data_IF_682280384267
#
_entry.id   IF_682280384267
#
_cell.length_a   1.000
_cell.length_b   1.000
_cell.length_c   1.000
_cell.angle_alpha   90.00
_cell.angle_beta   90.00
_cell.angle_gamma   90.00
#
_symmetry.space_group_name_H-M   'P 1'
#
loop_
_entity.id
_entity.type
_entity.pdbx_description
1 polymer ?
#
# COMPACT_ATOMS: atom_id res chain seq x y z
N UNK A 1 -7.08 -9.98 -14.21
CA UNK A 1 -6.74 -8.47 -13.12
C UNK A 1 -6.82 -7.75 -14.00
N UNK A 2 -6.74 -6.32 -13.54
CA UNK A 2 -6.67 -5.15 -13.84
C UNK A 2 -6.00 -4.72 -14.72
N UNK A 3 -6.14 -3.75 -15.61
CA UNK A 3 -5.24 -3.45 -16.65
C UNK A 3 -4.69 -1.93 -16.41
N UNK A 4 -3.53 -1.69 -16.60
CA UNK A 4 -3.26 -0.13 -17.38
C UNK A 4 -4.31 0.22 -17.96
N UNK A 5 -3.84 1.72 -17.19
CA UNK A 5 -5.39 2.43 -18.56
C UNK A 5 -5.10 2.42 -19.59
N UNK A 6 -3.92 3.01 -20.18
CA UNK A 6 -3.23 3.59 -21.04
C UNK A 6 -3.25 2.06 -22.19
N UNK A 7 -3.50 0.68 -21.56
CA UNK A 7 -3.66 -0.75 -22.47
C UNK A 7 -5.12 -0.99 -22.14
N UNK A 8 -5.98 -0.32 -21.76
CA UNK A 8 -7.42 -1.11 -21.24
C UNK A 8 -8.12 -0.76 -22.77
N UNK A 9 -8.18 -0.05 -23.84
CA UNK A 9 -8.54 -0.29 -25.28
C UNK A 9 -7.76 -1.44 -25.76
N UNK A 10 -6.50 -1.90 -25.08
CA UNK A 10 -6.49 -2.91 -26.49
C UNK A 10 -6.85 -4.36 -26.01
N UNK A 11 -7.98 -4.32 -24.96
CA UNK A 11 -8.53 -5.52 -24.07
C UNK A 11 -10.14 -4.96 -24.56
N UNK A 12 -10.83 -6.39 -25.23
CA UNK A 12 -11.68 -6.54 -25.65
C UNK A 12 -12.87 -5.64 -24.26
N UNK A 13 -14.05 -5.17 -24.20
CA UNK A 13 -15.09 -4.74 -23.58
C UNK A 13 -15.64 -5.99 -22.86
N UNK A 14 -15.29 -5.88 -21.21
CA UNK A 14 -16.32 -6.67 -20.24
C UNK A 14 -15.60 -7.45 -19.69
N UNK A 15 -13.89 -8.06 -20.47
CA UNK A 15 -13.62 -8.93 -20.35
C UNK A 15 -12.30 -8.40 -18.81
N UNK A 16 -11.95 -7.40 -18.15
CA UNK A 16 -11.83 -6.11 -17.46
C UNK A 16 -11.53 -5.14 -16.76
N UNK A 17 -11.01 -4.60 -15.92
CA UNK A 17 -11.25 -3.11 -15.16
C UNK A 17 -9.97 -2.61 -15.40
N UNK A 18 -9.41 -1.23 -15.31
CA UNK A 18 -8.20 -0.41 -16.04
C UNK A 18 -8.29 -0.03 -14.45
N UNK A 19 -6.81 1.28 -14.17
CA UNK A 19 -6.40 1.14 -13.16
C UNK A 19 -5.18 0.14 -12.51
N UNK A 20 -5.14 -0.14 -13.13
CA UNK A 20 -3.97 -1.48 -13.21
C UNK A 20 -4.09 -2.65 -12.24
N UNK A 21 -2.94 -3.17 -11.73
CA UNK A 21 -2.50 -4.04 -10.55
C UNK A 21 -1.86 -3.69 -9.38
N UNK A 22 -1.82 -2.44 -9.48
CA UNK A 22 -0.29 -2.03 -8.29
C UNK A 22 -1.72 -1.44 -7.12
N UNK A 23 -1.98 -1.30 -5.76
CA UNK A 23 -2.25 -0.50 -5.09
C UNK A 23 -1.19 -0.57 -3.88
N UNK A 24 -0.98 0.88 -3.28
CA UNK A 24 -0.44 1.53 -1.86
C UNK A 24 -1.64 1.43 -1.00
N UNK A 25 -1.58 1.18 0.14
CA UNK A 25 -2.62 1.50 1.50
C UNK A 25 -1.82 2.75 1.98
N UNK A 26 -2.10 3.57 1.95
CA UNK A 26 -1.39 5.19 2.92
C UNK A 26 -1.68 5.19 3.88
N UNK A 27 -0.74 5.67 5.45
CA UNK A 27 -1.16 6.31 6.77
C UNK A 27 0.07 7.46 6.42
N UNK A 28 -1.34 8.38 6.52
CA UNK A 28 -0.76 9.68 6.92
C UNK A 28 -1.23 10.52 8.43
N UNK A 29 -0.40 11.34 8.75
CA UNK A 29 -0.57 11.95 10.26
C UNK A 29 -0.51 13.79 10.03
N UNK A 30 -1.95 14.28 9.99
CA UNK A 30 -1.86 15.74 9.63
C UNK A 30 -1.00 16.06 8.47
N UNK A 31 -1.97 14.71 7.12
CA UNK A 31 -1.30 15.27 5.82
C UNK A 31 0.04 14.93 5.68
N UNK A 32 1.37 14.06 6.69
CA UNK A 32 2.42 13.86 6.20
C UNK A 32 2.11 12.41 6.21
N UNK A 33 2.58 11.77 4.94
CA UNK A 33 2.74 10.31 5.24
C UNK A 33 3.46 9.58 6.06
N UNK A 34 2.84 8.51 7.09
CA UNK A 34 4.04 8.46 7.95
C UNK A 34 4.38 6.81 7.42
N UNK A 35 3.49 6.20 6.66
CA UNK A 35 3.89 5.11 6.18
C UNK A 35 2.92 4.18 5.11
N UNK A 36 3.34 3.08 4.26
CA UNK A 36 2.52 2.52 3.30
C UNK A 36 2.70 0.85 3.54
N UNK A 37 1.48 0.53 3.06
CA UNK A 37 1.47 -0.84 2.64
C UNK A 37 1.17 -1.34 1.19
N UNK A 38 1.99 -1.99 0.78
CA UNK A 38 1.88 -2.82 -0.68
C UNK A 38 0.85 -4.12 0.09
N UNK A 39 -0.36 -4.37 0.06
CA UNK A 39 -1.40 -5.46 0.47
C UNK A 39 -1.08 -6.76 -0.89
N UNK A 40 -0.83 -7.84 0.00
CA UNK A 40 -0.80 -9.07 -0.89
C UNK A 40 -2.33 -9.34 -1.54
N UNK A 41 -1.90 -10.13 -2.84
CA UNK A 41 -3.50 -9.53 -3.40
C UNK A 41 -4.14 -11.02 -2.66
N UNK A 42 -5.03 -11.00 -2.51
CA UNK A 42 -5.94 -11.97 -1.69
C UNK A 42 -7.12 -12.42 -2.64
N UNK A 43 -7.41 -13.55 -3.02
CA UNK A 43 -8.14 -14.25 -4.13
C UNK A 43 -8.95 -14.83 -3.56
N UNK A 44 -10.24 -14.41 -3.38
CA UNK A 44 -11.49 -15.04 -2.87
C UNK A 44 -12.13 -16.41 -3.65
N UNK A 45 -12.95 -17.03 -3.30
CA UNK A 45 -13.66 -18.16 -3.67
C UNK A 45 -14.35 -17.71 -4.88
N UNK A 46 -14.29 -17.68 -5.85
CA UNK A 46 -14.83 -17.56 -7.16
C UNK A 46 -14.36 -15.95 -7.79
N UNK A 47 -13.23 -15.46 -7.22
CA UNK A 47 -12.63 -13.80 -7.39
C UNK A 47 -11.94 -14.17 -8.43
N UNK A 48 -11.67 -15.34 -9.46
CA UNK A 48 -11.20 -14.89 -10.95
C UNK A 48 -12.44 -15.58 -11.42
N UNK A 49 -13.18 -16.55 -11.35
CA UNK A 49 -14.35 -16.66 -12.40
C UNK A 49 -15.56 -17.28 -11.25
N UNK A 50 -16.85 -16.32 -11.01
CA UNK A 50 -18.54 -16.85 -10.05
C UNK A 50 -18.34 -18.31 -10.30
N UNK A 51 -18.00 -19.07 -11.37
CA UNK A 51 -17.96 -20.70 -11.67
C UNK A 51 -17.24 -21.54 -11.20
N UNK A 52 -16.21 -20.85 -10.58
CA UNK A 52 -14.79 -21.52 -9.68
C UNK A 52 -15.18 -21.34 -8.17
N UNK A 53 -16.68 -20.91 -8.15
CA UNK A 53 -16.66 -21.10 -6.48
C UNK A 53 -16.65 -22.33 -5.67
N UNK A 54 -16.06 -22.78 -4.54
CA UNK A 54 -15.75 -23.69 -4.34
C UNK A 54 -16.18 -23.16 -2.51
N UNK A 55 -16.43 -24.53 -1.49
CA UNK A 55 -17.06 -24.28 -0.77
C UNK A 55 -15.99 -23.79 0.92
N UNK A 56 -14.57 -24.61 -0.36
CA UNK A 56 -13.46 -24.47 0.84
C UNK A 56 -12.41 -23.70 0.24
N UNK A 57 -12.23 -22.43 0.79
CA UNK A 57 -11.31 -21.23 0.57
C UNK A 57 -10.20 -21.00 0.65
N UNK A 58 -9.47 -20.41 0.19
CA UNK A 58 -7.86 -20.33 0.63
C UNK A 58 -7.49 -19.64 1.96
N UNK A 59 -6.89 -20.11 3.09
CA UNK A 59 -6.91 -19.92 4.25
C UNK A 59 -6.61 -18.47 4.12
N UNK A 60 -5.65 -17.57 3.21
CA UNK A 60 -5.79 -16.33 3.63
C UNK A 60 -7.28 -15.27 3.24
N UNK A 61 -8.01 -16.15 2.37
CA UNK A 61 -9.54 -15.27 2.25
C UNK A 61 -10.21 -15.57 3.34
N UNK A 62 -10.29 -16.53 4.15
CA UNK A 62 -10.39 -15.95 6.40
C UNK A 62 -9.96 -15.48 7.09
N UNK A 63 -8.41 -15.03 6.62
CA UNK A 63 -7.69 -14.35 7.62
C UNK A 63 -6.85 -13.51 6.86
N UNK A 64 -7.37 -12.28 6.62
CA UNK A 64 -6.37 -11.22 5.82
C UNK A 64 -5.33 -10.69 6.68
N UNK A 65 -4.07 -10.18 5.90
CA UNK A 65 -3.39 -10.21 6.54
C UNK A 65 -3.35 -8.70 7.27
N UNK A 66 -2.92 -8.26 8.59
CA UNK A 66 -2.73 -7.15 9.05
C UNK A 66 -1.58 -6.54 9.00
N UNK A 67 -1.22 -5.18 8.84
CA UNK A 67 0.01 -4.79 8.69
C UNK A 67 0.05 -3.60 9.87
N UNK A 68 1.91 -3.36 10.34
CA UNK A 68 1.54 -2.65 11.47
C UNK A 68 2.52 -1.69 10.61
N UNK A 69 2.60 -0.61 10.95
CA UNK A 69 3.23 1.01 10.71
C UNK A 69 3.79 1.33 12.08
N UNK A 70 4.87 1.94 12.19
CA UNK A 70 4.92 2.53 13.56
C UNK A 70 5.00 4.18 13.38
N UNK A 71 3.88 4.80 14.19
CA UNK A 71 4.12 5.80 14.56
C UNK A 71 5.14 6.64 15.42
N UNK A 72 5.68 5.91 16.21
CA UNK A 72 7.05 6.69 17.36
C UNK A 72 6.95 7.65 17.27
N UNK A 73 7.97 8.06 15.27
CA UNK A 73 8.35 8.63 14.87
C UNK A 73 7.58 10.26 15.46
N UNK A 74 6.25 10.19 15.00
CA UNK A 74 5.45 11.40 15.12
C UNK A 74 5.18 11.49 16.39
N UNK A 75 5.35 11.13 17.51
CA UNK A 75 5.13 11.49 18.82
C UNK A 75 5.40 13.37 18.84
N UNK A 76 6.17 13.41 18.53
CA UNK A 76 6.46 15.03 19.01
C UNK A 76 5.26 15.76 18.59
N UNK A 77 4.68 15.41 16.88
CA UNK A 77 3.82 16.17 16.78
C UNK A 77 2.15 16.07 17.85
N UNK A 78 1.90 14.64 17.57
CA UNK A 78 0.56 13.92 18.03
C UNK A 78 0.81 14.41 19.85
N UNK A 79 1.50 14.39 20.49
CA UNK A 79 1.30 14.98 21.89
C UNK A 79 1.53 16.64 21.78
N UNK A 80 1.36 17.43 21.05
CA UNK A 80 1.43 19.14 20.94
C UNK A 80 -0.42 19.44 22.02
N UNK A 81 -0.90 18.46 22.14
CA UNK A 81 -1.80 18.88 22.81
C UNK A 81 -3.47 19.41 21.87
N UNK A 82 -3.34 19.56 20.67
CA UNK A 82 -4.66 19.72 19.45
C UNK A 82 -4.66 18.54 19.25
N UNK A 83 -6.10 18.78 18.51
CA UNK A 83 -6.74 17.59 17.72
C UNK A 83 -5.82 17.19 16.13
N UNK A 84 -5.86 15.96 16.08
CA UNK A 84 -4.69 15.42 15.12
C UNK A 84 -5.56 14.22 14.16
N UNK A 85 -5.46 14.04 12.54
CA UNK A 85 -5.82 14.11 11.80
C UNK A 85 -5.17 12.26 11.32
N UNK A 86 -5.45 11.45 11.39
CA UNK A 86 -5.17 10.10 11.55
C UNK A 86 -5.75 9.50 9.86
N UNK A 87 -5.25 9.49 8.97
CA UNK A 87 -5.81 9.32 7.32
C UNK A 87 -5.98 8.26 6.55
N UNK A 88 -6.46 7.08 6.17
CA UNK A 88 -6.10 6.09 5.52
C UNK A 88 -6.01 6.90 3.50
N UNK A 89 -5.62 6.30 2.81
CA UNK A 89 -5.67 6.38 1.34
C UNK A 89 -5.30 5.35 0.79
N UNK A 90 -6.09 4.48 -0.46
CA UNK A 90 -5.60 4.09 -1.41
C UNK A 90 -5.41 4.47 -2.86
N UNK A 91 -4.32 4.33 -3.39
CA UNK A 91 -3.33 4.85 -4.75
C UNK A 91 -3.19 3.17 -5.46
N UNK A 92 -3.21 4.45 -6.71
CA UNK A 92 -2.61 2.62 -7.93
C UNK A 92 -1.44 3.65 -8.57
N UNK A 93 -1.03 2.59 -9.54
CA UNK A 93 0.58 3.03 -10.28
C UNK A 93 0.18 4.23 -11.34
N UNK A 94 -1.46 4.13 -11.72
CA UNK A 94 -2.17 5.35 -12.28
C UNK A 94 -1.30 6.80 -12.05
N UNK A 95 -0.88 7.59 -13.26
CA UNK A 95 -0.53 8.94 -13.23
C UNK A 95 -1.45 9.81 -12.27
N UNK A 96 -3.09 9.86 -12.07
CA UNK A 96 -3.11 10.40 -11.36
C UNK A 96 -3.90 9.54 -9.80
N UNK A 97 -3.17 8.72 -9.48
CA UNK A 97 -3.35 7.62 -8.82
C UNK A 97 -4.52 6.91 -8.06
N UNK A 98 -5.62 7.78 -9.26
CA UNK A 98 -6.74 6.78 -8.90
C UNK A 98 -7.46 5.50 -8.85
N UNK A 99 -8.15 4.98 -8.54
CA UNK A 99 -8.36 3.36 -7.98
C UNK A 99 -10.03 2.89 -8.91
N UNK A 100 -10.32 1.56 -8.83
CA UNK A 100 -11.39 1.41 -8.75
C UNK A 100 -12.45 1.29 -7.45
N UNK A 101 -14.19 1.72 -7.23
CA UNK A 101 -14.31 1.78 -5.97
C UNK A 101 -14.05 0.41 -4.86
N UNK A 102 -14.46 0.59 -4.12
CA UNK A 102 -15.05 -0.62 -2.81
C UNK A 102 -14.05 -0.84 -2.10
N UNK A 103 -12.69 -0.25 -1.85
CA UNK A 103 -11.67 -0.40 -0.81
C UNK A 103 -12.22 -0.09 0.71
N UNK A 104 -12.25 -1.40 1.37
CA UNK A 104 -12.61 -0.74 2.25
C UNK A 104 -11.27 -0.89 3.45
N UNK A 105 -10.90 0.31 4.25
CA UNK A 105 -10.06 -0.29 5.05
C UNK A 105 -10.00 0.24 6.09
N UNK A 106 -9.46 -0.15 7.17
CA UNK A 106 -9.66 0.33 8.78
C UNK A 106 -8.54 -0.19 9.55
N UNK A 107 -8.18 0.73 10.57
CA UNK A 107 -7.00 0.27 11.54
C UNK A 107 -7.79 0.83 12.92
N UNK A 108 -6.45 0.07 14.05
CA UNK A 108 -6.69 -0.02 15.12
C UNK A 108 -5.34 1.10 15.50
N UNK A 109 -5.25 1.95 16.46
CA UNK A 109 -4.01 2.76 16.82
C UNK A 109 -3.79 2.46 18.38
N UNK A 110 -2.77 1.88 18.79
CA UNK A 110 -2.45 1.25 19.75
C UNK A 110 -0.94 2.18 20.88
N UNK A 111 -1.54 2.69 21.76
CA UNK A 111 -0.99 3.84 22.39
C UNK A 111 -0.17 3.28 23.66
N UNK A 112 1.34 2.92 23.69
CA UNK A 112 1.50 3.14 25.28
C UNK A 112 1.93 3.93 25.83
N UNK A 113 1.73 4.20 27.40
CA UNK A 113 1.49 5.40 28.06
C UNK A 113 2.69 4.80 29.22
N UNK A 114 3.53 5.68 29.86
CA UNK A 114 4.69 5.43 30.40
C UNK A 114 3.70 5.89 31.98
N UNK A 115 3.47 4.29 32.49
CA UNK A 115 2.92 4.50 33.93
C UNK A 115 3.96 4.48 35.41
N UNK A 116 5.04 5.46 35.14
CA UNK A 116 5.73 5.62 35.90
C UNK A 116 5.80 7.11 35.98
N UNK A 117 5.68 8.24 34.94
CA UNK A 117 5.29 9.55 34.87
C UNK A 117 4.21 9.88 33.98
N UNK A 118 3.43 10.90 34.43
CA UNK A 118 2.17 11.48 34.02
C UNK A 118 2.48 12.94 33.13
N UNK A 119 3.82 13.09 33.37
CA UNK A 119 4.52 13.97 32.22
C UNK A 119 4.08 13.96 30.77
N UNK A 120 4.16 14.80 29.78
CA UNK A 120 3.87 14.44 28.52
C UNK A 120 5.36 14.34 27.83
N UNK A 121 5.62 13.27 26.92
CA UNK A 121 6.42 13.26 25.98
C UNK A 121 6.64 14.12 25.18
N UNK A 122 7.42 14.96 24.99
CA UNK A 122 8.15 15.86 24.27
C UNK A 122 9.24 15.14 23.22
N UNK A 123 9.69 15.86 21.73
CA UNK A 123 10.67 15.93 20.82
C UNK A 123 10.74 16.97 19.94
N UNK A 124 11.07 16.41 18.75
CA UNK A 124 11.39 17.12 17.37
C UNK A 124 11.63 16.07 16.69
N UNK A 125 10.78 16.20 15.53
CA UNK A 125 11.29 15.32 14.16
C UNK A 125 12.62 15.93 13.38
N UNK A 126 13.85 14.91 13.16
CA UNK A 126 14.92 14.99 12.92
C UNK A 126 14.96 14.80 11.79
N UNK A 127 14.44 13.80 11.18
CA UNK A 127 14.35 13.07 9.30
C UNK A 127 12.92 12.74 9.26
N UNK A 128 12.46 13.64 7.89
CA UNK A 128 11.73 13.06 7.59
C UNK A 128 11.63 12.95 5.83
N UNK A 129 12.13 12.34 5.63
CA UNK A 129 12.62 11.61 4.22
C UNK A 129 11.27 10.71 3.54
N UNK A 130 10.32 10.87 2.71
CA UNK A 130 9.28 10.71 2.70
C UNK A 130 8.80 11.21 1.13
N UNK A 131 8.66 10.84 0.15
CA UNK A 131 7.61 11.01 -1.01
C UNK A 131 6.55 10.84 -1.16
N UNK A 132 5.59 11.82 -1.56
CA UNK A 132 4.04 11.40 -1.35
C UNK A 132 3.46 9.96 -1.36
N UNK A 133 4.01 9.15 -2.83
CA UNK A 133 3.79 8.50 -3.78
C UNK A 133 4.43 7.30 -4.37
N UNK A 134 4.65 6.55 -4.43
CA UNK A 134 5.76 4.91 -4.71
C UNK A 134 5.78 5.88 -6.29
N UNK A 135 7.19 5.49 -6.25
CA UNK A 135 7.70 5.78 -7.89
C UNK A 135 7.48 4.26 -8.51
N UNK A 136 6.80 4.51 -9.40
CA UNK A 136 6.01 4.03 -10.30
C UNK A 136 6.17 3.41 -11.52
N UNK A 137 6.53 2.57 -12.24
CA UNK A 137 6.84 2.35 -14.06
C UNK A 137 5.65 1.56 -14.86
N UNK A 138 5.32 1.93 -15.85
CA UNK A 138 4.60 0.63 -16.39
C UNK A 138 4.78 0.46 -17.75
N UNK A 139 5.58 -0.76 -18.12
CA UNK A 139 5.52 -1.23 -19.79
C UNK A 139 5.06 -2.10 -20.00
N UNK A 140 4.88 -2.09 -21.46
CA UNK A 140 4.19 -2.69 -22.20
C UNK A 140 4.21 -3.46 -23.31
N UNK A 141 3.78 -4.03 -24.43
CA UNK A 141 3.58 -4.04 -25.72
C UNK A 141 2.29 -4.82 -26.27
N UNK A 142 2.09 -4.42 -27.62
CA UNK A 142 0.94 -5.12 -28.33
C UNK A 142 1.43 -5.56 -29.25
N UNK A 143 1.31 -6.84 -29.61
CA UNK A 143 1.72 -7.47 -30.63
C UNK A 143 0.60 -7.34 -31.59
N UNK A 144 1.11 -7.77 -32.99
CA UNK A 144 0.26 -7.31 -34.11
C UNK A 144 -1.25 -8.23 -34.29
N UNK A 145 -0.73 -9.25 -33.83
CA UNK A 145 -2.04 -10.19 -33.15
C UNK A 145 -2.87 -9.27 -32.22
N UNK A 146 -2.97 -8.71 -31.58
CA UNK A 146 -3.78 -7.94 -30.62
C UNK A 146 -3.25 -8.48 -29.05
N UNK A 147 -2.46 -9.37 -28.83
CA UNK A 147 -1.56 -9.56 -27.61
C UNK A 147 -1.06 -8.75 -26.80
N UNK A 148 -1.51 -9.04 -25.40
CA UNK A 148 -0.98 -7.60 -25.05
C UNK A 148 0.35 -8.30 -23.71
N UNK A 149 1.07 -7.82 -23.61
CA UNK A 149 2.70 -7.93 -22.28
C UNK A 149 2.50 -6.99 -21.78
N UNK A 150 2.63 -6.92 -20.40
CA UNK A 150 3.03 -5.27 -19.59
C UNK A 150 3.66 -5.80 -18.10
N UNK A 151 4.18 -5.13 -17.70
CA UNK A 151 4.87 -5.66 -16.42
C UNK A 151 4.56 -4.02 -15.73
N UNK A 152 4.14 -3.70 -14.91
CA UNK A 152 3.80 -3.03 -13.35
C UNK A 152 4.84 -3.26 -12.53
N UNK A 153 5.83 -2.00 -12.05
CA UNK A 153 6.54 -2.05 -10.67
C UNK A 153 6.34 -0.40 -10.32
N UNK A 154 6.27 -1.00 -8.89
CA UNK A 154 6.54 0.64 -7.81
C UNK A 154 7.72 -0.05 -6.72
N UNK A 155 8.00 1.14 -6.57
CA UNK A 155 9.13 0.76 -5.28
C UNK A 155 8.90 2.16 -4.09
N UNK A 156 8.52 1.99 -3.25
CA UNK A 156 8.89 3.27 -1.61
C UNK A 156 9.72 2.71 -0.70
N UNK A 157 10.34 3.69 -0.55
CA UNK A 157 11.28 4.39 0.61
C UNK A 157 10.81 5.13 1.44
N UNK A 158 10.84 5.05 2.59
CA UNK A 158 10.10 5.80 3.99
C UNK A 158 11.12 5.70 5.17
N UNK A 159 11.92 7.25 5.51
CA UNK A 159 12.83 6.90 6.37
C UNK A 159 12.18 8.24 7.32
N UNK A 160 12.02 7.61 8.77
CA UNK A 160 11.51 9.34 9.21
C UNK A 160 11.99 8.84 10.86
N UNK A 161 12.94 9.85 11.54
CA UNK A 161 13.57 10.11 12.61
C UNK A 161 13.46 10.73 13.91
N UNK A 162 13.34 11.36 15.06
CA UNK A 162 12.82 11.67 15.95
C UNK A 162 13.52 11.29 16.98
N UNK A 163 13.93 12.71 17.84
CA UNK A 163 14.33 12.81 19.44
C UNK A 163 13.31 12.98 19.89
N UNK A 164 13.01 12.09 20.49
CA UNK A 164 12.23 11.82 22.37
C UNK A 164 12.57 12.60 23.43
N UNK A 165 11.98 12.91 24.65
CA UNK A 165 11.98 12.88 25.90
C UNK A 165 10.97 12.47 26.19
N UNK A 166 11.09 11.58 27.00
CA UNK A 166 9.53 11.12 27.92
C UNK A 166 9.32 12.01 29.09
N UNK A 167 8.15 11.58 29.81
CA UNK A 167 7.72 11.99 31.11
C UNK A 167 8.62 12.33 32.14
N UNK A 168 9.41 11.03 32.11
CA UNK A 168 10.52 10.52 33.05
C UNK A 168 11.66 11.29 32.70
N UNK A 169 11.95 11.89 31.40
CA UNK A 169 13.29 12.75 31.48
C UNK A 169 14.57 11.91 30.93
N UNK A 170 13.97 11.00 30.30
CA UNK A 170 15.10 9.83 28.90
C UNK A 170 14.87 10.55 28.04
N UNK A 171 15.82 10.73 27.07
CA UNK A 171 15.89 10.94 26.19
C UNK A 171 15.90 9.42 24.66
N UNK A 172 15.05 9.26 23.78
CA UNK A 172 15.52 8.37 23.23
C UNK A 172 15.68 8.74 21.52
N UNK A 173 16.06 8.09 20.54
CA UNK A 173 15.82 8.12 19.16
C UNK A 173 15.37 6.97 18.85
N UNK A 174 13.77 7.88 17.97
CA UNK A 174 13.17 6.20 17.18
C UNK A 174 13.63 6.73 15.75
N UNK A 175 13.60 5.86 14.90
CA UNK A 175 13.33 5.58 13.52
C UNK A 175 12.42 4.80 13.01
N UNK A 176 12.07 5.35 12.09
CA UNK A 176 10.55 4.16 10.84
C UNK A 176 11.58 4.43 9.76
N UNK A 177 11.85 3.03 9.37
CA UNK A 177 12.38 2.79 7.86
C UNK A 177 11.25 1.75 7.04
N UNK A 178 11.28 1.83 5.93
CA UNK A 178 10.05 0.86 4.99
C UNK A 178 11.06 1.09 3.59
N UNK A 179 11.65 -0.09 2.90
CA UNK A 179 11.86 -0.89 1.79
C UNK A 179 10.90 -1.49 1.35
N UNK A 180 9.97 -1.10 0.34
CA UNK A 180 9.37 -1.86 -0.43
C UNK A 180 8.67 -1.97 -1.96
N UNK A 181 8.84 -2.98 -2.59
CA UNK A 181 9.24 -3.17 -3.55
C UNK A 181 8.11 -4.01 -4.71
N UNK A 182 7.02 -3.93 -5.66
CA UNK A 182 6.44 -4.38 -6.36
C UNK A 182 6.41 -4.66 -7.90
N UNK A 183 6.56 -5.69 -7.76
CA UNK A 183 6.34 -6.52 -9.20
C UNK A 183 5.32 -6.94 -10.04
N UNK A 184 4.16 -6.81 -11.32
CA UNK A 184 3.50 -7.23 -11.65
C UNK A 184 3.95 -7.74 -13.21
N UNK A 185 3.71 -8.84 -13.15
CA UNK A 185 3.81 -9.41 -15.35
C UNK A 185 2.82 -9.58 -15.80
N UNK A 186 2.14 -9.49 -16.71
CA UNK A 186 0.86 -9.63 -17.31
C UNK A 186 1.29 -9.85 -18.98
N UNK A 187 0.16 -11.15 -19.42
CA UNK A 187 -0.10 -11.79 -20.72
C UNK A 187 -1.55 -11.75 -20.65
N UNK A 188 -1.75 -11.08 -21.97
CA UNK A 188 -3.09 -11.48 -22.40
C UNK A 188 -3.11 -11.77 -23.48
N UNK A 189 -3.55 -13.00 -24.28
CA UNK A 189 -3.23 -13.58 -25.47
C UNK A 189 -4.63 -14.59 -26.07
N UNK A 190 -4.83 -14.45 -27.07
CA UNK A 190 -6.24 -15.76 -27.92
C UNK A 190 -7.43 -14.43 -27.82
N UNK A 191 -7.10 -13.18 -27.82
CA UNK A 191 -8.02 -12.42 -27.93
C UNK A 191 -8.39 -11.98 -26.37
N UNK A 192 -7.91 -12.34 -25.66
CA UNK A 192 -8.06 -11.72 -24.10
C UNK A 192 -8.40 -12.97 -23.34
N UNK A 193 -8.70 -14.10 -24.19
CA UNK A 193 -9.67 -15.13 -23.52
C UNK A 193 -8.38 -16.31 -22.31
N UNK A 194 -6.93 -16.01 -22.91
CA UNK A 194 -6.04 -16.49 -21.96
C UNK A 194 -5.54 -15.23 -21.35
N UNK A 195 -5.37 -15.62 -19.94
CA UNK A 195 -4.24 -14.48 -18.79
C UNK A 195 -3.45 -15.30 -17.74
N UNK A 196 -2.04 -14.70 -18.05
CA UNK A 196 -1.11 -15.43 -17.18
C UNK A 196 -0.55 -13.85 -16.39
N UNK A 197 -0.68 -14.35 -15.07
CA UNK A 197 -0.20 -13.33 -14.01
C UNK A 197 0.57 -13.56 -13.18
N UNK A 198 1.99 -12.73 -12.86
CA UNK A 198 2.94 -13.72 -11.98
C UNK A 198 3.50 -12.32 -11.08
N UNK A 199 2.75 -12.05 -10.04
CA UNK A 199 2.93 -11.25 -8.89
C UNK A 199 4.21 -11.54 -8.17
N UNK A 200 4.93 -10.05 -7.96
CA UNK A 200 5.61 -10.09 -7.14
C UNK A 200 6.23 -9.03 -5.87
N UNK A 201 6.54 -9.10 -4.93
CA UNK A 201 6.33 -8.71 -3.69
C UNK A 201 7.47 -8.42 -2.62
N UNK A 202 8.04 -7.85 -2.58
CA UNK A 202 9.47 -7.80 -1.66
C UNK A 202 9.52 -6.68 -0.80
N UNK A 203 9.40 -7.16 0.76
CA UNK A 203 9.08 -6.09 1.85
C UNK A 203 10.71 -6.38 2.77
N UNK A 204 11.55 -5.34 2.66
CA UNK A 204 12.79 -5.62 3.52
C UNK A 204 12.55 -3.99 4.89
N UNK A 205 11.96 -5.07 5.93
CA UNK A 205 11.95 -3.95 7.42
C UNK A 205 13.48 -3.47 7.96
#
# INVERSE_FOLDING_TARGET
>A
MNVPNQYLSEIPDGLTFGYGPFREVRLSVDGLLAGSVFPYVVVFTGGIAPTLWRPITAYGALDLPTYYLDLTPFIPMLTDGKPHNISLDVVSAESDHSINQNWYVTANLQVLTNAKSSKRTTGNMVVYDVQPYAHTSTSGTVAKNGDLDFTVKANRDIHIASNLITGDGEKIQVVWSQSLSFTNVQTYSGNATIQVNIPGLHCLT
#
